data_IF_071593615338
#
_entry.id   IF_071593615338
#
_cell.length_a   1.000
_cell.length_b   1.000
_cell.length_c   1.000
_cell.angle_alpha   90.00
_cell.angle_beta   90.00
_cell.angle_gamma   90.00
#
_symmetry.space_group_name_H-M   'P 1'
#
loop_
_entity.id
_entity.type
_entity.pdbx_description
1 polymer ?
#
# COMPACT_ATOMS: atom_id res chain seq x y z
N UNK A 1 7.57 -1.43 -40.20
CA UNK A 1 6.17 -1.38 -40.95
C UNK A 1 5.08 -1.36 -40.03
N UNK A 2 3.86 -0.65 -40.58
CA UNK A 2 2.48 -0.10 -39.95
C UNK A 2 1.47 -1.47 -40.42
N UNK A 3 0.77 -1.71 -39.21
CA UNK A 3 -0.36 -2.39 -39.27
C UNK A 3 -1.35 -2.07 -38.84
N UNK A 4 -2.65 -1.73 -39.45
CA UNK A 4 -3.66 -1.20 -38.84
C UNK A 4 -5.13 -1.46 -37.75
N UNK A 5 -5.19 -0.81 -36.35
CA UNK A 5 -6.23 -0.99 -35.76
C UNK A 5 -7.37 -0.93 -36.57
N UNK A 6 -8.35 -1.94 -36.14
CA UNK A 6 -9.79 -1.46 -36.94
C UNK A 6 -10.90 -1.64 -36.16
N UNK A 7 -11.40 -1.08 -35.84
CA UNK A 7 -12.61 -0.67 -34.87
C UNK A 7 -13.90 -1.42 -35.50
N UNK A 8 -14.51 -2.10 -34.15
CA UNK A 8 -15.81 -2.57 -34.87
C UNK A 8 -16.80 -1.37 -34.23
N UNK A 9 -17.90 -0.98 -35.49
CA UNK A 9 -18.48 -0.71 -35.29
C UNK A 9 -19.86 -1.00 -34.38
N UNK A 10 -20.67 -0.49 -33.43
CA UNK A 10 -21.83 -1.04 -33.47
C UNK A 10 -22.90 -0.19 -33.92
N UNK A 11 -24.21 -0.66 -34.36
CA UNK A 11 -25.40 -0.21 -35.22
C UNK A 11 -26.23 0.52 -34.06
N UNK A 12 -26.37 1.83 -34.65
CA UNK A 12 -27.52 2.65 -33.53
C UNK A 12 -28.87 2.63 -34.85
N UNK A 13 -30.17 2.27 -34.04
CA UNK A 13 -31.21 2.51 -34.22
C UNK A 13 -31.94 3.94 -34.31
N UNK A 14 -32.48 4.25 -34.92
CA UNK A 14 -33.42 5.36 -34.79
C UNK A 14 -34.41 5.76 -34.26
N UNK A 15 -34.72 7.22 -33.56
CA UNK A 15 -35.80 7.39 -32.88
C UNK A 15 -36.89 8.33 -33.79
N UNK A 16 -38.27 8.06 -32.81
CA UNK A 16 -39.67 8.67 -33.19
C UNK A 16 -40.70 8.04 -32.75
N UNK A 17 -41.91 8.49 -32.76
CA UNK A 17 -42.42 9.75 -32.42
C UNK A 17 -43.56 9.66 -31.27
N UNK A 18 -44.36 11.44 -31.09
CA UNK A 18 -44.95 11.44 -30.03
C UNK A 18 -46.45 11.05 -30.61
N UNK A 19 -47.85 10.98 -30.45
CA UNK A 19 -48.14 12.27 -28.82
C UNK A 19 -49.60 11.12 -27.66
N UNK A 20 -49.99 11.60 -27.16
CA UNK A 20 -50.81 13.01 -26.88
C UNK A 20 -51.17 13.34 -25.55
N UNK A 21 -51.93 13.57 -25.21
CA UNK A 21 -52.27 14.93 -24.02
C UNK A 21 -53.96 15.20 -23.37
N UNK A 22 -54.16 14.81 -22.08
CA UNK A 22 -55.36 15.01 -21.61
C UNK A 22 -54.54 15.57 -19.98
N UNK A 23 -54.59 16.93 -19.86
CA UNK A 23 -55.68 17.47 -18.76
C UNK A 23 -56.07 17.36 -17.98
N UNK A 24 -55.95 17.84 -17.03
CA UNK A 24 -55.56 19.38 -16.12
C UNK A 24 -55.11 19.46 -14.78
N UNK A 25 -54.93 20.21 -14.37
CA UNK A 25 -55.09 21.81 -13.48
C UNK A 25 -54.03 22.45 -13.07
N UNK A 26 -54.39 23.82 -12.97
CA UNK A 26 -53.85 24.89 -12.08
C UNK A 26 -53.47 24.31 -10.63
N UNK A 27 -52.97 25.25 -9.99
CA UNK A 27 -51.81 26.38 -9.56
C UNK A 27 -51.88 27.02 -8.10
N UNK A 28 -50.55 27.27 -7.77
CA UNK A 28 -49.46 28.87 -8.15
C UNK A 28 -48.02 28.96 -7.81
N UNK A 29 -47.28 29.71 -8.65
CA UNK A 29 -46.00 29.81 -7.72
C UNK A 29 -45.82 31.29 -8.95
N UNK A 30 -45.81 32.92 -8.47
CA UNK A 30 -44.04 32.74 -8.27
C UNK A 30 -44.52 34.21 -7.39
N UNK A 31 -42.83 34.39 -6.34
CA UNK A 31 -42.20 35.65 -6.43
C UNK A 31 -40.57 35.09 -6.03
N UNK A 32 -39.54 35.60 -6.41
CA UNK A 32 -38.62 36.44 -6.49
C UNK A 32 -38.13 37.23 -7.57
N UNK A 33 -37.37 37.58 -7.70
CA UNK A 33 -36.50 38.41 -7.02
C UNK A 33 -35.85 39.54 -6.47
N UNK A 34 -34.87 40.00 -5.24
CA UNK A 34 -34.45 40.92 -5.77
C UNK A 34 -33.07 40.15 -5.33
N UNK A 35 -31.81 41.06 -5.73
CA UNK A 35 -30.25 40.93 -5.78
C UNK A 35 -30.02 42.65 -4.95
N UNK A 36 -29.42 42.35 -3.77
CA UNK A 36 -28.36 43.54 -2.97
C UNK A 36 -27.09 43.26 -3.35
N UNK A 37 -26.28 43.47 -4.00
CA UNK A 37 -24.86 43.61 -3.73
C UNK A 37 -24.37 44.38 -2.30
N UNK A 38 -23.86 43.73 -1.18
CA UNK A 38 -23.06 43.99 -0.64
C UNK A 38 -21.52 43.44 -0.12
N UNK A 39 -20.43 44.35 0.55
CA UNK A 39 -19.07 43.21 0.11
C UNK A 39 -18.83 43.68 1.72
N UNK A 40 -18.77 42.27 2.32
CA UNK A 40 -18.60 42.01 4.01
C UNK A 40 -17.66 40.95 3.93
N UNK A 41 -16.22 40.65 4.47
CA UNK A 41 -15.53 40.30 5.12
C UNK A 41 -15.57 38.63 5.43
N UNK A 42 -14.97 37.88 5.08
CA UNK A 42 -14.82 36.36 4.98
C UNK A 42 -14.66 35.72 6.64
N UNK A 43 -14.02 36.89 7.24
CA UNK A 43 -13.85 36.40 8.91
C UNK A 43 -14.70 36.21 9.77
N UNK A 44 -16.31 36.68 9.70
CA UNK A 44 -17.62 36.80 10.47
C UNK A 44 -18.19 35.00 10.45
N UNK A 45 -18.29 34.48 9.56
CA UNK A 45 -18.67 33.22 9.40
C UNK A 45 -17.94 32.57 10.41
N UNK A 46 -16.49 33.19 10.43
CA UNK A 46 -15.97 31.85 11.66
C UNK A 46 -15.92 31.72 12.87
N UNK A 47 -16.12 33.30 13.31
CA UNK A 47 -16.14 33.41 14.97
C UNK A 47 -18.32 32.95 15.42
N UNK A 48 -18.45 32.60 14.48
CA UNK A 48 -20.00 32.24 14.90
C UNK A 48 -20.33 30.98 14.73
N UNK A 49 -19.16 29.83 13.91
CA UNK A 49 -19.43 28.63 14.24
C UNK A 49 -18.52 28.39 15.60
N UNK A 50 -17.43 28.63 15.70
CA UNK A 50 -16.73 28.57 17.06
C UNK A 50 -17.40 28.95 18.51
N UNK A 51 -18.31 30.05 18.49
CA UNK A 51 -18.87 30.07 19.65
C UNK A 51 -20.21 29.05 19.64
N UNK A 52 -20.59 28.64 19.02
CA UNK A 52 -21.39 27.51 19.21
C UNK A 52 -21.03 25.86 19.44
N UNK A 53 -20.05 25.81 19.49
CA UNK A 53 -19.55 24.54 20.10
C UNK A 53 -18.87 24.53 21.30
N UNK A 54 -18.83 25.05 22.15
CA UNK A 54 -18.49 25.25 23.51
C UNK A 54 -19.86 25.30 24.67
N UNK A 55 -21.04 24.44 24.51
CA UNK A 55 -21.61 23.99 25.32
C UNK A 55 -22.67 22.68 25.29
N UNK A 56 -20.96 21.69 25.38
CA UNK A 56 -21.60 19.91 25.67
C UNK A 56 -20.92 19.01 26.72
N UNK A 57 -20.94 19.10 27.97
CA UNK A 57 -20.04 18.53 28.77
C UNK A 57 -20.80 17.38 28.85
N UNK A 58 -19.88 16.11 27.92
CA UNK A 58 -19.99 14.95 27.96
C UNK A 58 -19.90 14.55 29.11
N UNK A 59 -20.33 13.73 29.99
CA UNK A 59 -20.15 12.88 31.44
C UNK A 59 -18.85 12.16 31.00
N UNK A 60 -18.04 11.82 31.94
CA UNK A 60 -16.73 10.94 31.93
C UNK A 60 -16.82 9.71 32.32
N UNK A 61 -18.03 9.44 32.38
CA UNK A 61 -18.06 7.83 32.92
C UNK A 61 -18.38 6.66 31.70
N UNK A 62 -18.41 6.97 30.35
CA UNK A 62 -18.22 5.94 29.33
C UNK A 62 -17.26 5.10 29.08
N UNK A 63 -16.30 5.08 29.65
CA UNK A 63 -15.08 4.80 29.45
C UNK A 63 -14.79 3.51 30.27
N UNK A 64 -15.43 2.33 30.49
CA UNK A 64 -15.23 1.09 30.42
C UNK A 64 -16.16 -0.13 29.98
N UNK A 65 -16.37 -0.20 29.31
CA UNK A 65 -16.95 -1.61 28.88
C UNK A 65 -15.92 -2.52 28.14
N UNK A 66 -15.06 -3.69 28.55
CA UNK A 66 -14.49 -4.34 27.69
C UNK A 66 -15.28 -4.88 26.46
N UNK A 67 -14.69 -5.18 25.33
CA UNK A 67 -14.82 -5.40 24.17
C UNK A 67 -15.48 -7.08 23.54
N UNK A 68 -16.54 -7.24 24.91
CA UNK A 68 -17.43 -8.06 24.66
C UNK A 68 -18.06 -8.55 23.56
N UNK A 69 -17.59 -8.38 22.30
CA UNK A 69 -18.76 -8.66 21.29
C UNK A 69 -19.33 -10.30 21.40
N UNK A 70 -20.56 -10.61 21.30
CA UNK A 70 -21.08 -12.06 21.74
C UNK A 70 -20.48 -13.14 20.72
N UNK A 71 -19.79 -13.89 21.31
CA UNK A 71 -18.78 -15.04 20.90
C UNK A 71 -19.81 -15.84 20.28
N UNK A 72 -21.40 -16.23 20.18
CA UNK A 72 -22.19 -16.76 19.56
C UNK A 72 -22.24 -16.68 17.67
N UNK A 73 -21.57 -15.39 17.59
CA UNK A 73 -22.40 -14.76 16.48
C UNK A 73 -21.17 -15.44 15.42
N UNK A 74 -20.39 -16.26 15.93
CA UNK A 74 -19.14 -16.81 15.40
C UNK A 74 -19.41 -18.50 14.50
N UNK A 75 -20.65 -18.59 14.36
CA UNK A 75 -21.64 -19.61 13.59
C UNK A 75 -21.49 -19.70 12.43
N UNK A 76 -21.42 -20.40 11.43
CA UNK A 76 -21.53 -20.74 10.15
C UNK A 76 -23.22 -20.00 9.28
N UNK A 77 -23.31 -19.67 8.55
CA UNK A 77 -24.36 -19.31 7.67
C UNK A 77 -25.34 -20.29 7.61
N UNK A 78 -25.36 -21.58 8.10
CA UNK A 78 -26.32 -22.58 7.87
C UNK A 78 -25.71 -23.52 7.02
N UNK A 79 -24.95 -22.78 6.27
CA UNK A 79 -23.85 -24.00 5.12
C UNK A 79 -24.69 -22.81 4.06
N UNK A 80 -25.18 -22.20 3.42
CA UNK A 80 -25.68 -21.70 2.65
C UNK A 80 -24.78 -21.61 1.61
N UNK A 81 -23.64 -21.20 2.15
CA UNK A 81 -22.14 -20.95 0.76
C UNK A 81 -21.24 -22.18 0.77
N UNK A 82 -21.67 -23.38 1.42
CA UNK A 82 -21.43 -24.36 1.69
C UNK A 82 -19.75 -24.53 2.19
N UNK A 83 -18.67 -25.06 0.84
CA UNK A 83 -17.29 -25.28 0.94
C UNK A 83 -16.58 -23.70 1.49
N UNK A 84 -17.02 -22.66 0.98
CA UNK A 84 -16.86 -21.17 1.08
C UNK A 84 -16.89 -21.14 2.95
N UNK A 85 -17.85 -21.54 3.20
CA UNK A 85 -17.88 -21.40 5.07
C UNK A 85 -16.86 -22.65 5.74
N UNK A 86 -16.11 -23.67 4.86
CA UNK A 86 -15.78 -25.00 5.17
C UNK A 86 -13.81 -24.30 5.90
N UNK A 87 -13.56 -25.34 6.63
CA UNK A 87 -12.11 -24.71 7.29
C UNK A 87 -10.89 -24.76 6.44
N UNK A 88 -11.01 -25.71 5.26
CA UNK A 88 -9.85 -25.36 4.13
C UNK A 88 -10.53 -24.07 3.50
N UNK A 89 -11.76 -23.59 2.82
CA UNK A 89 -11.19 -22.13 3.10
C UNK A 89 -11.08 -20.99 3.64
N UNK A 90 -11.10 -21.35 5.04
CA UNK A 90 -11.01 -20.45 5.67
C UNK A 90 -9.59 -20.63 6.35
N UNK A 91 -8.64 -21.61 5.89
CA UNK A 91 -7.01 -21.63 6.09
C UNK A 91 -6.25 -20.82 5.36
N UNK A 92 -7.10 -20.75 4.06
CA UNK A 92 -6.13 -20.14 2.76
C UNK A 92 -5.44 -18.97 3.00
N UNK A 93 -6.31 -17.90 3.55
CA UNK A 93 -5.63 -16.69 4.28
C UNK A 93 -4.50 -16.50 4.79
N UNK A 94 -4.74 -17.36 6.43
CA UNK A 94 -3.25 -17.30 7.34
C UNK A 94 -1.97 -17.89 6.72
N UNK A 95 -2.60 -18.77 5.87
CA UNK A 95 -0.99 -19.88 4.96
C UNK A 95 -0.17 -18.67 4.37
N UNK A 96 -1.87 -18.00 3.27
CA UNK A 96 -1.01 -16.70 2.11
C UNK A 96 -0.18 -15.56 3.06
N UNK A 97 -0.80 -15.56 3.77
CA UNK A 97 -0.07 -14.43 4.67
C UNK A 97 1.05 -14.51 5.47
N UNK A 98 1.42 -15.92 5.39
CA UNK A 98 2.63 -16.56 6.05
C UNK A 98 3.59 -16.21 4.98
N UNK A 99 3.30 -16.61 3.80
CA UNK A 99 4.17 -17.03 2.65
C UNK A 99 4.13 -15.26 2.14
N UNK A 100 3.23 -14.43 1.95
CA UNK A 100 3.39 -12.78 1.34
C UNK A 100 4.47 -12.16 2.30
N UNK A 101 4.16 -13.10 4.00
CA UNK A 101 5.57 -11.82 5.10
C UNK A 101 6.67 -12.59 4.59
N UNK A 102 7.08 -13.75 4.49
CA UNK A 102 8.44 -14.34 3.96
C UNK A 102 8.90 -13.58 2.49
N UNK A 103 7.72 -13.32 1.79
CA UNK A 103 7.63 -13.12 0.48
C UNK A 103 7.97 -11.66 0.48
N UNK A 104 7.60 -10.71 1.42
CA UNK A 104 7.82 -9.34 1.53
C UNK A 104 9.29 -8.88 2.30
N UNK A 105 9.77 -9.59 3.20
CA UNK A 105 11.03 -9.98 3.47
C UNK A 105 12.11 -10.08 2.26
N UNK A 106 11.72 -11.26 1.65
CA UNK A 106 12.34 -11.18 0.36
C UNK A 106 12.63 -9.79 -0.82
N UNK A 107 11.58 -9.36 -0.66
CA UNK A 107 11.26 -8.43 -1.45
C UNK A 107 12.27 -6.94 -1.44
N UNK A 108 11.69 -7.31 0.11
CA UNK A 108 12.85 -5.86 0.89
C UNK A 108 14.21 -6.27 0.69
N UNK A 109 14.82 -7.81 0.85
CA UNK A 109 16.13 -7.83 0.46
C UNK A 109 16.39 -7.47 -1.19
N UNK A 110 15.95 -7.74 -1.55
CA UNK A 110 15.90 -7.30 -3.40
C UNK A 110 15.97 -5.66 -3.77
N UNK A 111 15.30 -4.88 -3.22
CA UNK A 111 15.29 -3.55 -2.43
C UNK A 111 16.30 -3.46 -2.22
N UNK A 112 16.90 -3.81 -1.09
CA UNK A 112 18.74 -3.50 -0.10
C UNK A 112 19.52 -3.83 -0.95
N UNK A 113 19.87 -4.69 -1.80
CA UNK A 113 20.75 -4.71 -2.71
C UNK A 113 20.92 -4.43 -3.94
N UNK A 114 19.00 -3.36 -4.44
CA UNK A 114 19.40 -2.46 -5.40
C UNK A 114 19.90 -1.30 -4.73
N UNK A 115 19.62 -0.62 -3.61
CA UNK A 115 20.34 0.10 -2.63
C UNK A 115 21.40 0.37 -2.88
N UNK A 116 22.18 -0.95 -2.52
CA UNK A 116 23.58 -1.56 -2.80
C UNK A 116 24.89 -0.90 -3.28
N UNK A 117 23.95 -1.53 -5.01
CA UNK A 117 24.48 -1.13 -6.03
C UNK A 117 24.66 0.31 -6.08
N UNK A 118 24.19 1.14 -5.96
CA UNK A 118 24.10 2.99 -5.69
C UNK A 118 24.91 3.56 -4.22
N UNK A 119 24.65 2.75 -3.21
CA UNK A 119 25.78 3.26 -2.37
C UNK A 119 27.86 3.22 -2.23
N UNK A 120 27.53 2.04 -3.32
CA UNK A 120 28.98 1.85 -3.29
C UNK A 120 29.82 2.40 -4.46
N UNK A 121 28.56 3.24 -5.29
CA UNK A 121 29.50 3.76 -6.52
C UNK A 121 29.75 5.62 -5.85
N UNK A 122 29.00 5.78 -4.72
CA UNK A 122 29.70 6.89 -3.74
C UNK A 122 30.94 6.84 -2.81
N UNK A 123 30.49 5.38 -2.37
CA UNK A 123 31.87 5.16 -1.14
C UNK A 123 32.79 4.90 -2.52
N UNK A 124 32.94 4.39 -3.43
CA UNK A 124 33.62 4.46 -4.54
C UNK A 124 34.62 6.21 -5.11
N UNK A 125 33.78 6.42 -5.37
CA UNK A 125 33.98 8.21 -5.43
C UNK A 125 34.32 9.30 -4.57
N UNK A 126 34.04 8.84 -3.35
CA UNK A 126 34.75 9.13 -1.93
C UNK A 126 36.18 8.59 -1.86
N UNK A 127 36.29 7.21 -1.84
CA UNK A 127 37.92 6.58 -1.25
C UNK A 127 38.59 7.45 -2.81
N UNK A 128 38.09 7.73 -4.09
CA UNK A 128 38.83 8.17 -5.01
C UNK A 128 39.38 9.38 -4.99
N UNK A 129 38.71 10.45 -3.87
CA UNK A 129 39.17 11.38 -3.36
C UNK A 129 39.87 11.71 -2.72
N UNK A 130 40.22 10.37 -1.59
CA UNK A 130 41.11 10.18 -0.54
C UNK A 130 42.45 9.87 -0.92
N UNK A 131 42.33 9.22 -2.23
CA UNK A 131 43.58 8.64 -3.10
C UNK A 131 44.14 9.95 -3.55
N UNK A 132 45.62 10.70 -2.89
CA UNK A 132 46.05 11.55 -3.64
C UNK A 132 46.97 11.21 -5.15
N UNK A 133 47.16 11.66 -6.58
CA UNK A 133 47.63 11.82 -6.86
C UNK A 133 49.02 11.37 -6.75
N UNK A 134 50.16 10.00 -7.29
CA UNK A 134 50.93 9.42 -6.96
C UNK A 134 51.85 10.48 -7.85
N UNK A 135 53.19 11.34 -6.89
CA UNK A 135 54.08 12.14 -7.07
C UNK A 135 54.99 11.74 -8.46
N UNK A 136 54.86 12.27 -9.54
CA UNK A 136 55.44 11.79 -11.08
C UNK A 136 56.71 12.32 -10.88
N UNK A 137 57.79 11.38 -10.57
CA UNK A 137 58.92 11.42 -10.88
C UNK A 137 59.51 11.97 -11.76
N UNK A 138 60.35 12.31 -12.40
CA UNK A 138 60.64 13.70 -13.72
C UNK A 138 60.87 12.45 -14.98
N UNK A 139 61.29 11.08 -14.62
CA UNK A 139 61.64 10.37 -15.77
C UNK A 139 60.03 8.79 -15.98
N UNK A 140 59.21 9.51 -15.76
CA UNK A 140 57.83 8.92 -15.71
C UNK A 140 58.00 7.58 -15.56
N UNK A 141 59.11 6.89 -14.96
CA UNK A 141 58.78 5.28 -14.29
C UNK A 141 57.82 5.60 -13.29
N UNK A 142 56.12 4.68 -12.96
CA UNK A 142 56.02 4.47 -11.59
C UNK A 142 56.44 3.98 -10.95
N UNK A 143 56.89 4.41 -9.53
CA UNK A 143 57.25 3.98 -8.13
C UNK A 143 56.31 2.60 -7.71
N UNK A 144 56.31 1.33 -7.58
CA UNK A 144 55.33 0.35 -7.53
C UNK A 144 55.74 0.39 -5.91
N UNK A 145 55.00 1.22 -5.15
CA UNK A 145 54.42 1.03 -3.90
C UNK A 145 53.05 0.34 -3.73
N UNK A 146 52.97 -0.26 -2.95
CA UNK A 146 51.76 -1.64 -2.58
C UNK A 146 50.59 -0.95 -1.96
N UNK A 147 49.67 -1.86 -2.74
CA UNK A 147 48.15 -0.76 -3.23
C UNK A 147 47.82 -0.32 -1.49
N UNK A 148 47.70 0.57 -1.80
CA UNK A 148 47.56 1.41 -0.13
C UNK A 148 45.91 1.40 -0.51
N UNK A 149 45.71 0.99 1.53
CA UNK A 149 44.45 0.25 1.58
C UNK A 149 43.04 1.11 1.11
N UNK A 150 43.05 2.27 0.71
CA UNK A 150 42.01 2.99 0.21
C UNK A 150 41.93 2.34 -1.55
N UNK A 151 43.17 1.82 -2.32
CA UNK A 151 43.25 1.17 -3.70
C UNK A 151 42.79 0.20 -3.43
N UNK A 152 43.15 -0.96 -2.56
CA UNK A 152 43.06 -2.11 -2.11
C UNK A 152 40.95 -2.20 -2.16
N UNK A 153 40.58 -1.25 -1.33
CA UNK A 153 38.67 -0.84 -1.02
C UNK A 153 38.55 -0.91 -2.03
N UNK A 154 38.91 0.22 -3.30
CA UNK A 154 38.28 0.48 -4.48
C UNK A 154 38.22 -0.26 -5.10
N UNK A 155 38.78 -1.72 -5.14
CA UNK A 155 38.83 -2.96 -5.89
C UNK A 155 37.38 -3.57 -5.58
N UNK A 156 38.11 -3.84 -3.94
CA UNK A 156 36.85 -4.82 -3.77
C UNK A 156 35.74 -4.48 -3.76
N UNK A 157 35.26 -2.85 -3.91
CA UNK A 157 34.00 -2.31 -3.86
C UNK A 157 33.55 -2.64 -5.63
N UNK A 158 34.44 -2.01 -6.41
CA UNK A 158 34.35 -2.52 -7.90
C UNK A 158 33.98 -3.74 -8.19
N UNK A 159 34.22 -4.40 -7.58
CA UNK A 159 34.49 -6.31 -7.81
C UNK A 159 32.42 -6.55 -7.25
N UNK A 160 32.56 -6.06 -6.13
CA UNK A 160 31.24 -6.26 -5.15
C UNK A 160 30.14 -5.60 -6.65
N UNK A 161 29.98 -4.76 -6.58
CA UNK A 161 29.31 -3.66 -7.61
C UNK A 161 29.45 -4.27 -9.17
N UNK A 162 30.43 -4.82 -9.32
CA UNK A 162 30.02 -5.58 -10.80
C UNK A 162 29.02 -6.74 -10.64
N UNK A 163 29.61 -7.46 -9.30
CA UNK A 163 29.09 -8.93 -9.23
C UNK A 163 27.27 -8.34 -8.89
N UNK A 164 27.18 -7.33 -8.15
CA UNK A 164 25.29 -6.58 -7.62
C UNK A 164 24.76 -6.10 -8.99
N UNK A 165 25.77 -6.06 -9.98
CA UNK A 165 24.93 -5.29 -11.26
C UNK A 165 24.22 -6.26 -12.20
N UNK A 166 25.19 -7.05 -12.25
CA UNK A 166 24.78 -8.96 -12.84
C UNK A 166 23.59 -9.41 -12.18
N UNK A 167 23.40 -9.20 -11.08
CA UNK A 167 22.19 -9.65 -10.33
C UNK A 167 20.95 -8.89 -10.81
N UNK A 168 20.69 -8.52 -11.12
CA UNK A 168 19.50 -7.14 -11.77
C UNK A 168 18.35 -7.13 -10.92
N UNK A 169 18.83 -6.19 -9.57
CA UNK A 169 18.04 -6.34 -8.32
C UNK A 169 17.05 -5.40 -8.81
N UNK A 170 17.42 -4.54 -9.70
CA UNK A 170 16.66 -3.38 -9.93
C UNK A 170 15.06 -4.31 -10.39
N UNK A 171 15.11 -5.07 -11.26
CA UNK A 171 14.13 -5.47 -11.91
C UNK A 171 13.14 -6.39 -11.49
N UNK A 172 14.25 -7.44 -10.64
CA UNK A 172 13.60 -8.58 -9.59
C UNK A 172 13.21 -7.96 -8.55
N UNK A 173 13.43 -6.75 -7.67
CA UNK A 173 12.45 -5.89 -7.08
C UNK A 173 11.27 -5.16 -7.49
N UNK A 174 11.33 -4.65 -8.60
CA UNK A 174 10.25 -4.21 -9.33
C UNK A 174 9.16 -5.12 -9.48
N UNK A 175 9.53 -6.19 -9.92
CA UNK A 175 8.55 -7.47 -10.79
C UNK A 175 7.81 -8.16 -9.20
N UNK A 176 8.68 -8.21 -8.19
CA UNK A 176 8.31 -9.05 -6.65
C UNK A 176 7.54 -8.03 -6.23
N UNK A 177 7.76 -6.43 -6.06
CA UNK A 177 6.88 -5.61 -5.57
C UNK A 177 5.47 -5.50 -6.16
N UNK A 178 5.44 -5.80 -7.48
CA UNK A 178 4.22 -5.96 -8.39
C UNK A 178 3.56 -7.21 -7.63
N UNK A 179 3.99 -8.36 -7.85
CA UNK A 179 3.51 -9.35 -7.85
C UNK A 179 2.85 -9.46 -6.07
N UNK A 180 3.84 -9.11 -5.04
CA UNK A 180 3.17 -8.64 -3.82
C UNK A 180 2.25 -8.16 -3.18
N UNK A 181 2.35 -6.56 -4.77
CA UNK A 181 0.98 -5.93 -4.32
C UNK A 181 -0.24 -6.46 -4.85
N UNK A 182 -0.23 -7.34 -5.91
CA UNK A 182 -0.98 -8.13 -6.35
C UNK A 182 -2.37 -9.30 -5.80
N UNK A 183 -1.16 -9.66 -4.83
CA UNK A 183 -1.50 -10.94 -3.88
C UNK A 183 -1.71 -10.30 -2.93
N UNK A 184 -1.28 -9.52 -2.23
CA UNK A 184 -1.52 -8.84 -0.86
C UNK A 184 -2.86 -7.93 -1.17
N UNK A 185 -3.63 -7.47 -2.10
CA UNK A 185 -4.60 -6.81 -2.40
C UNK A 185 -5.38 -7.76 -1.84
N UNK A 186 -5.72 -9.11 -3.14
CA UNK A 186 -5.97 -10.01 -3.10
C UNK A 186 -6.77 -10.78 -1.65
N UNK A 187 -5.30 -10.96 -1.04
CA UNK A 187 -5.89 -11.10 0.32
C UNK A 187 -6.25 -10.43 1.62
N UNK A 188 -5.61 -9.12 1.25
CA UNK A 188 -6.50 -8.21 1.88
C UNK A 188 -8.35 -7.79 1.87
N UNK A 189 -8.49 -8.29 0.71
CA UNK A 189 -10.13 -8.11 0.53
C UNK A 189 -10.20 -9.62 0.71
N UNK A 190 -10.11 -10.60 0.63
CA UNK A 190 -9.90 -11.92 0.70
C UNK A 190 -10.53 -12.49 1.95
N UNK A 191 -9.20 -12.21 2.67
CA UNK A 191 -9.64 -12.55 4.51
C UNK A 191 -10.77 -12.03 4.84
N UNK A 192 -11.30 -10.95 4.58
CA UNK A 192 -12.51 -10.06 4.67
C UNK A 192 -13.57 -10.63 4.27
N UNK A 193 -13.83 -11.11 2.93
CA UNK A 193 -14.53 -11.83 2.15
C UNK A 193 -15.02 -13.22 2.21
N UNK A 194 -13.83 -14.02 3.27
CA UNK A 194 -13.67 -15.36 3.57
C UNK A 194 -14.86 -15.36 4.83
N UNK A 195 -14.28 -13.76 5.84
CA UNK A 195 -14.74 -14.20 7.04
C UNK A 195 -16.52 -13.69 7.13
N UNK A 196 -16.83 -12.79 5.62
CA UNK A 196 -18.20 -12.74 5.52
C UNK A 196 -19.05 -13.71 5.45
N UNK A 197 -18.12 -14.83 4.54
CA UNK A 197 -18.71 -15.93 3.99
C UNK A 197 -19.35 -16.69 5.04
N UNK A 198 -18.23 -16.78 6.23
CA UNK A 198 -18.35 -17.70 7.62
C UNK A 198 -19.25 -16.75 8.29
N UNK A 199 -19.77 -15.92 8.34
CA UNK A 199 -20.50 -15.06 9.76
C UNK A 199 -21.72 -14.47 9.38
N UNK A 200 -21.73 -13.62 8.14
CA UNK A 200 -22.83 -12.73 7.71
C UNK A 200 -22.08 -11.56 8.04
N UNK A 201 -20.97 -11.52 8.54
CA UNK A 201 -20.73 -10.01 8.89
C UNK A 201 -19.04 -9.77 9.01
N UNK A 202 -18.75 -9.08 8.68
CA UNK A 202 -16.83 -8.59 9.67
C UNK A 202 -16.91 -8.36 10.75
N UNK A 203 -16.01 -8.90 11.45
CA UNK A 203 -15.32 -8.28 13.02
C UNK A 203 -14.53 -7.27 12.96
N UNK A 204 -14.79 -6.28 13.43
CA UNK A 204 -14.14 -5.01 13.48
C UNK A 204 -12.70 -5.50 14.17
N UNK A 205 -11.55 -4.87 14.20
CA UNK A 205 -10.38 -5.73 15.27
C UNK A 205 -9.17 -5.30 14.92
N UNK A 206 -8.15 -5.67 15.40
CA UNK A 206 -6.96 -4.81 15.25
C UNK A 206 -6.34 -5.58 14.28
N UNK A 207 -6.93 -7.09 13.83
CA UNK A 207 -6.42 -7.82 12.99
C UNK A 207 -6.42 -7.21 11.64
N UNK A 208 -8.25 -7.17 11.56
CA UNK A 208 -8.79 -6.55 10.23
C UNK A 208 -8.07 -4.96 9.76
N UNK A 209 -7.89 -4.22 11.19
CA UNK A 209 -7.84 -3.06 10.63
C UNK A 209 -5.93 -2.86 10.35
N UNK A 210 -4.93 -3.45 11.27
CA UNK A 210 -3.70 -3.86 10.50
C UNK A 210 -3.90 -3.97 9.08
N UNK A 211 -4.66 -4.79 8.65
CA UNK A 211 -4.42 -5.36 6.83
C UNK A 211 -4.79 -4.11 6.19
N UNK A 212 -5.95 -3.74 6.68
CA UNK A 212 -6.21 -2.68 6.02
C UNK A 212 -5.41 -1.30 5.63
N UNK A 213 -4.50 -1.63 6.49
CA UNK A 213 -3.44 -0.05 7.28
C UNK A 213 -2.09 -0.45 6.03
N UNK A 214 -1.89 -2.36 6.29
CA UNK A 214 -0.76 -2.41 5.48
C UNK A 214 -0.72 -2.60 4.01
N UNK A 215 -2.28 -2.53 3.87
CA UNK A 215 -2.77 -2.04 1.97
C UNK A 215 -2.19 -1.00 1.26
N UNK A 216 -2.95 -0.01 2.20
CA UNK A 216 -2.61 1.41 2.30
C UNK A 216 -1.12 1.90 2.09
N UNK A 217 -0.92 1.26 2.78
CA UNK A 217 0.94 1.27 2.83
C UNK A 217 1.56 1.01 1.80
N UNK A 218 1.23 -0.45 1.15
CA UNK A 218 1.81 -1.15 0.14
C UNK A 218 1.03 -0.11 -1.13
N UNK A 219 0.04 0.57 -1.46
CA UNK A 219 -0.46 1.08 -2.48
C UNK A 219 0.38 2.45 -2.79
N UNK A 220 0.51 2.93 -1.56
CA UNK A 220 1.31 4.67 -0.92
C UNK A 220 2.40 4.01 -1.60
N UNK A 221 3.78 3.02 -0.87
CA UNK A 221 4.74 2.95 -1.54
C UNK A 221 4.96 2.52 -2.49
N UNK A 222 4.01 1.85 -3.67
CA UNK A 222 3.94 1.81 -4.92
C UNK A 222 3.92 2.84 -6.06
N UNK A 223 2.97 3.85 -5.54
CA UNK A 223 2.93 5.03 -6.22
C UNK A 223 4.05 5.86 -6.50
N UNK A 224 5.03 6.09 -4.83
CA UNK A 224 6.60 6.64 -5.42
C UNK A 224 7.46 6.17 -6.19
N UNK A 225 7.26 5.06 -7.14
CA UNK A 225 8.10 4.68 -8.08
C UNK A 225 8.57 5.51 -8.95
N UNK A 226 7.61 6.08 -9.23
CA UNK A 226 7.86 7.09 -10.83
C UNK A 226 8.38 8.53 -10.36
N UNK A 227 8.41 8.90 -9.15
CA UNK A 227 9.49 9.83 -8.54
C UNK A 227 10.57 9.16 -8.13
N UNK A 228 10.90 8.09 -7.53
CA UNK A 228 12.16 7.13 -7.63
C UNK A 228 12.69 6.87 -8.35
N UNK A 229 11.83 6.50 -9.64
CA UNK A 229 12.72 6.30 -10.94
C UNK A 229 13.17 7.66 -11.14
N UNK A 230 13.10 8.55 -11.25
CA UNK A 230 13.38 10.13 -12.18
C UNK A 230 14.50 10.59 -10.41
N UNK A 231 15.04 9.96 -9.79
CA UNK A 231 16.12 10.62 -9.46
C UNK A 231 15.84 10.65 -7.32
N UNK A 232 14.48 10.84 -7.16
CA UNK A 232 14.05 11.43 -5.87
C UNK A 232 14.77 10.27 -4.58
N UNK A 233 15.52 11.28 -3.98
CA UNK A 233 16.15 10.16 -2.42
C UNK A 233 14.92 10.48 -1.48
N UNK A 234 14.69 11.49 -1.72
CA UNK A 234 12.82 11.73 -0.57
C UNK A 234 11.72 10.63 -0.94
N UNK A 235 11.44 10.38 -2.01
CA UNK A 235 10.67 9.39 -2.53
C UNK A 235 11.29 7.92 -2.23
N UNK A 236 12.73 7.54 -2.02
CA UNK A 236 13.41 6.48 -2.02
C UNK A 236 13.13 5.98 -0.61
N UNK A 237 13.25 7.03 0.46
CA UNK A 237 13.00 6.79 1.85
C UNK A 237 11.89 6.95 2.42
N UNK A 238 10.86 8.00 2.05
CA UNK A 238 9.66 7.43 2.33
C UNK A 238 9.34 6.16 1.77
N UNK A 239 9.59 5.81 0.75
CA UNK A 239 9.11 4.09 -0.48
C UNK A 239 9.55 3.25 1.24
N UNK A 240 10.80 3.57 1.75
CA UNK A 240 11.60 2.70 2.37
C UNK A 240 10.72 2.51 3.57
N UNK A 241 10.43 3.69 4.57
CA UNK A 241 9.75 3.97 5.62
C UNK A 241 8.37 3.59 5.36
N UNK A 242 7.87 3.68 4.70
CA UNK A 242 6.20 2.82 4.58
C UNK A 242 6.55 1.58 4.53
N UNK A 243 7.34 1.14 4.25
CA UNK A 243 7.68 -0.65 3.74
C UNK A 243 8.12 -1.17 5.51
N UNK A 244 8.95 -0.23 5.65
CA UNK A 244 9.50 -1.03 7.42
C UNK A 244 8.00 -0.72 8.04
N UNK A 245 7.66 0.23 8.30
CA UNK A 245 6.11 0.23 8.89
C UNK A 245 5.15 -0.89 8.95
N UNK A 246 4.99 -1.52 7.45
CA UNK A 246 4.37 -2.34 7.15
C UNK A 246 4.79 -3.83 7.02
N UNK A 247 5.93 -3.89 7.62
CA UNK A 247 6.84 -5.33 8.38
C UNK A 247 6.48 -5.28 9.65
N UNK A 248 6.51 -4.08 10.50
CA UNK A 248 6.26 -4.39 12.06
C UNK A 248 4.93 -4.56 11.78
N UNK A 249 3.78 -4.15 11.34
CA UNK A 249 2.63 -4.29 11.31
C UNK A 249 2.13 -6.03 10.97
N UNK A 250 2.91 -6.02 10.30
CA UNK A 250 3.03 -7.74 10.09
C UNK A 250 3.39 -8.91 11.12
N UNK A 251 4.18 -7.98 11.81
CA UNK A 251 4.63 -8.70 12.76
C UNK A 251 3.85 -8.72 13.52
N UNK A 252 3.43 -7.81 13.68
CA UNK A 252 2.02 -7.17 15.09
C UNK A 252 0.28 -8.18 14.28
N UNK A 253 0.57 -8.44 13.55
CA UNK A 253 -0.53 -9.55 12.59
C UNK A 253 -0.41 -11.14 13.29
N UNK A 254 0.97 -11.41 13.28
CA UNK A 254 1.02 -12.48 13.77
C UNK A 254 0.37 -13.26 15.28
N UNK A 255 0.40 -12.49 16.49
CA UNK A 255 -0.50 -13.21 17.13
C UNK A 255 -1.64 -13.04 17.10
N UNK A 256 -2.10 -11.63 16.71
CA UNK A 256 -3.73 -11.33 16.75
C UNK A 256 -3.97 -12.58 14.96
N UNK A 257 -3.44 -13.12 14.70
CA UNK A 257 -4.09 -14.10 13.33
C UNK A 257 -4.33 -15.23 13.98
N UNK A 258 -3.24 -15.93 14.57
CA UNK A 258 -3.11 -17.35 15.89
C UNK A 258 -4.45 -17.12 16.37
N UNK A 259 -4.67 -16.31 16.95
CA UNK A 259 -6.18 -16.29 18.17
C UNK A 259 -7.03 -16.35 16.46
N UNK A 260 -6.80 -16.24 15.70
CA UNK A 260 -8.34 -15.85 14.52
C UNK A 260 -8.02 -17.48 14.42
N UNK A 261 -6.83 -18.09 13.76
CA UNK A 261 -6.97 -19.57 13.35
C UNK A 261 -7.77 -20.23 14.84
N UNK A 262 -7.13 -20.04 15.70
CA UNK A 262 -7.79 -20.94 17.09
C UNK A 262 -9.49 -20.68 16.60
N UNK A 263 -9.76 -19.58 16.49
CA UNK A 263 -11.70 -19.87 16.90
C UNK A 263 -11.87 -20.50 15.48
N UNK A 264 -11.48 -20.69 14.38
CA UNK A 264 -11.72 -21.11 13.08
C UNK A 264 -11.58 -22.80 13.53
N UNK A 265 -10.76 -23.12 14.21
CA UNK A 265 -11.18 -23.99 14.63
C UNK A 265 -11.46 -25.12 15.44
N UNK A 266 -11.81 -24.25 16.50
CA UNK A 266 -12.97 -24.09 16.93
C UNK A 266 -14.92 -24.10 16.46
N UNK A 267 -14.68 -23.19 15.65
CA UNK A 267 -16.34 -23.04 15.03
C UNK A 267 -16.17 -23.74 13.33
N UNK A 268 -15.48 -23.83 12.79
CA UNK A 268 -15.47 -24.45 11.81
C UNK A 268 -15.38 -26.00 11.63
N UNK A 269 -16.14 -26.82 10.68
CA UNK A 269 -16.19 -27.61 10.25
C UNK A 269 -14.88 -28.47 8.73
N UNK A 270 -14.54 -29.03 8.92
CA UNK A 270 -13.82 -29.64 7.24
C UNK A 270 -15.02 -30.12 6.70
N UNK A 271 -14.82 -30.20 4.97
CA UNK A 271 -13.65 -29.70 4.01
C UNK A 271 -13.49 -28.11 4.45
#
# INVERSE_FOLDING_TARGET
>A
MSATLSLLKLPILPPKPKQCLSKLQHSSIPKKPSIAKDSASPQKLITTTIHHLKSTSLPLTAATLPFLLDTKDALAVGGEFGILEGRTFALIHPIAMGGLFVFTLWTGYLGWQWRRVRTIQNEINELKKQVKPTPVTPEGTPVEEPPSPFALKIQQLSEERKELVKGSYRDRHFNAGSILLAFGVFESIGGGVNTWFRTGKLFPGPHLFAGAAITVLWAAAAALTPAMQKGSETARNLHITLNVINVLLFVWQIPTGWEIVLKVFEFTKWP
#
